data_IF_245084977780
#
_entry.id   IF_245084977780
#
_cell.length_a   1.000
_cell.length_b   1.000
_cell.length_c   1.000
_cell.angle_alpha   90.00
_cell.angle_beta   90.00
_cell.angle_gamma   90.00
#
_symmetry.space_group_name_H-M   'P 1'
#
loop_
_entity.id
_entity.type
_entity.pdbx_description
1 polymer ?
#
# COMPACT_ATOMS: atom_id res chain seq x y z
N UNK A 1 -15.34 -5.38 -4.80
CA UNK A 1 -13.83 -5.85 -3.97
C UNK A 1 -14.13 -4.60 -2.67
N UNK A 2 -13.17 -5.49 -1.75
CA UNK A 2 -13.57 -4.54 -0.73
C UNK A 2 -12.06 -3.96 -0.43
N UNK A 3 -11.77 -2.80 -0.41
CA UNK A 3 -10.82 -1.81 -0.65
C UNK A 3 -10.17 -1.99 1.08
N UNK A 4 -8.99 -2.00 1.05
CA UNK A 4 -8.11 -2.30 2.10
C UNK A 4 -8.34 -0.72 2.97
N UNK A 5 -8.15 0.52 1.72
CA UNK A 5 -7.97 1.87 2.32
C UNK A 5 -9.40 2.56 1.75
N UNK A 6 -9.26 3.50 2.53
CA UNK A 6 -10.30 4.65 2.13
C UNK A 6 -9.94 5.42 0.72
N UNK A 7 -11.04 5.09 -0.49
CA UNK A 7 -10.64 5.37 -1.38
C UNK A 7 -9.87 6.75 -1.80
N UNK A 8 -10.84 7.75 -1.37
CA UNK A 8 -10.44 9.25 -1.62
C UNK A 8 -9.64 9.74 -0.60
N UNK A 9 -9.12 8.99 0.29
CA UNK A 9 -8.27 9.41 1.49
C UNK A 9 -6.74 9.57 1.35
N UNK A 10 -6.09 10.59 1.66
CA UNK A 10 -4.67 10.83 1.89
C UNK A 10 -4.34 9.97 3.10
N UNK A 11 -2.93 9.68 2.33
CA UNK A 11 -2.36 9.30 3.86
C UNK A 11 -1.19 9.86 3.79
N UNK A 12 -0.53 9.96 5.60
CA UNK A 12 0.63 10.06 5.53
C UNK A 12 1.56 9.47 6.64
N UNK A 13 2.72 9.90 6.57
CA UNK A 13 3.70 8.46 7.24
C UNK A 13 3.26 8.61 8.97
N UNK A 14 2.40 8.28 9.95
CA UNK A 14 2.45 8.22 11.06
C UNK A 14 0.78 7.93 10.64
N UNK A 15 0.48 8.04 9.77
CA UNK A 15 -0.96 7.24 9.73
C UNK A 15 -1.43 5.93 10.41
N UNK A 16 -1.94 5.45 11.24
CA UNK A 16 -1.48 3.93 12.08
C UNK A 16 -2.36 2.88 10.66
N UNK A 17 -3.46 3.38 9.46
CA UNK A 17 -3.73 2.63 8.46
C UNK A 17 -2.62 2.25 7.68
N UNK A 18 -1.40 2.84 7.73
CA UNK A 18 -0.33 2.11 6.60
C UNK A 18 0.19 1.41 7.45
N UNK A 19 0.48 1.21 8.78
CA UNK A 19 1.00 -0.22 9.58
C UNK A 19 0.65 -1.54 9.42
N UNK A 20 -0.98 -1.38 8.00
CA UNK A 20 -1.40 -2.83 7.56
C UNK A 20 -0.31 -3.24 6.22
N UNK A 21 0.63 -2.40 5.44
CA UNK A 21 1.29 -2.66 4.91
C UNK A 21 2.88 -2.56 5.08
N UNK A 22 3.12 -1.95 5.91
CA UNK A 22 4.59 -1.90 6.79
C UNK A 22 4.57 -0.51 7.29
N UNK A 23 5.61 -0.63 8.70
CA UNK A 23 6.06 0.55 9.46
C UNK A 23 6.45 1.70 8.67
N UNK A 24 6.97 2.33 9.27
CA UNK A 24 7.70 4.19 8.75
C UNK A 24 9.23 3.95 8.10
N UNK A 25 9.72 2.77 8.90
CA UNK A 25 10.81 2.20 8.23
C UNK A 25 11.10 1.60 6.80
N UNK A 26 10.55 0.55 7.48
CA UNK A 26 9.64 -0.32 5.64
C UNK A 26 9.80 0.48 4.90
N UNK A 27 8.61 1.37 4.80
CA UNK A 27 7.69 2.13 3.62
C UNK A 27 8.93 3.30 2.99
N UNK A 28 10.03 3.77 4.21
CA UNK A 28 11.31 4.20 3.61
C UNK A 28 12.21 3.37 3.12
N UNK A 29 12.34 2.56 3.28
CA UNK A 29 13.27 1.72 2.55
C UNK A 29 12.49 1.02 1.09
N UNK A 30 11.10 0.56 1.04
CA UNK A 30 10.51 0.74 -0.27
C UNK A 30 11.10 1.83 -1.39
N UNK A 31 10.31 3.46 -0.62
CA UNK A 31 10.75 4.24 -1.42
C UNK A 31 12.26 3.99 -2.35
N UNK A 32 12.85 3.76 -1.53
CA UNK A 32 14.52 4.29 -1.61
C UNK A 32 14.59 3.12 -2.79
N UNK A 33 14.39 1.72 -3.01
CA UNK A 33 14.17 1.15 -3.65
C UNK A 33 13.37 0.78 -4.94
N UNK A 34 12.27 1.96 -4.96
CA UNK A 34 11.78 1.70 -5.75
C UNK A 34 10.45 1.34 -6.38
N UNK A 35 9.87 0.16 -4.86
CA UNK A 35 9.09 -0.72 -4.87
C UNK A 35 7.68 -0.15 -3.70
N UNK A 36 6.80 -1.18 -3.67
CA UNK A 36 5.76 -0.64 -3.45
C UNK A 36 4.87 0.42 -3.53
N UNK A 37 3.59 0.65 -2.91
CA UNK A 37 2.59 1.55 -3.63
C UNK A 37 2.93 3.11 -4.13
N UNK A 38 2.42 3.32 -5.17
CA UNK A 38 2.85 4.72 -5.57
C UNK A 38 2.26 5.73 -4.35
N UNK A 39 3.12 6.67 -4.54
CA UNK A 39 2.73 8.23 -3.79
C UNK A 39 3.71 9.37 -4.13
N UNK A 40 3.54 10.17 -3.61
CA UNK A 40 3.59 12.23 -4.45
C UNK A 40 4.76 12.20 -3.18
N UNK A 41 5.50 13.07 -3.43
CA UNK A 41 6.63 13.51 -2.88
C UNK A 41 6.72 14.82 -3.03
N UNK A 42 6.42 16.06 -2.21
CA UNK A 42 5.88 17.13 -1.88
C UNK A 42 6.69 18.06 -0.91
N UNK A 43 8.00 17.96 -1.19
CA UNK A 43 9.35 18.32 -0.64
C UNK A 43 9.44 17.27 0.06
N UNK A 44 9.06 17.69 1.84
CA UNK A 44 9.47 16.67 2.95
C UNK A 44 8.56 15.53 3.15
N UNK A 45 7.16 15.44 2.68
CA UNK A 45 5.64 14.91 2.75
C UNK A 45 6.18 14.36 1.65
N UNK A 46 6.06 12.84 2.00
CA UNK A 46 5.07 11.75 1.43
C UNK A 46 3.82 11.61 1.72
N UNK A 47 2.82 11.45 0.61
CA UNK A 47 1.37 11.04 0.82
C UNK A 47 1.25 9.53 -0.18
N UNK A 48 0.60 9.25 0.36
CA UNK A 48 -0.33 8.11 -0.25
C UNK A 48 -1.69 8.17 -0.36
N UNK A 49 -2.38 8.00 -1.27
CA UNK A 49 -3.87 7.97 -2.16
C UNK A 49 -3.58 6.56 -1.58
N UNK A 50 -4.95 6.97 -1.43
CA UNK A 50 -6.28 5.61 -1.15
C UNK A 50 -6.14 4.44 -2.33
N UNK A 51 -6.45 5.29 -3.40
CA UNK A 51 -6.62 4.56 -4.84
C UNK A 51 -5.87 3.72 -4.83
N UNK A 52 -4.42 4.32 -4.75
CA UNK A 52 -3.43 3.84 -4.97
C UNK A 52 -2.22 2.58 -3.87
N UNK A 53 -3.29 2.98 -2.94
CA UNK A 53 -2.58 1.56 -1.79
C UNK A 53 -3.41 0.63 -2.45
N UNK A 54 -4.91 0.60 -2.96
CA UNK A 54 -5.97 0.10 -3.24
C UNK A 54 -4.87 -1.01 -4.56
N UNK A 55 -5.27 0.11 -5.65
CA UNK A 55 -4.64 0.17 -6.68
C UNK A 55 -3.27 -1.35 -6.41
N UNK A 56 -2.09 -0.88 -5.59
CA UNK A 56 -1.43 -1.55 -5.33
C UNK A 56 -1.63 -3.09 -4.64
N UNK A 57 -2.39 -3.02 -3.00
CA UNK A 57 -2.65 -4.38 -2.81
C UNK A 57 -3.44 -5.43 -3.61
N UNK A 58 -4.30 -4.47 -4.53
CA UNK A 58 -5.22 -5.53 -5.42
C UNK A 58 -4.01 -6.39 -6.65
N UNK A 59 -2.96 -5.61 -7.16
CA UNK A 59 -1.88 -5.97 -7.69
C UNK A 59 -0.84 -7.04 -7.32
N UNK A 60 -1.15 -6.96 -5.91
CA UNK A 60 0.25 -7.87 -4.99
C UNK A 60 -0.58 -9.31 -3.88
N UNK A 61 -2.04 -9.27 -4.19
CA UNK A 61 -3.05 -10.01 -3.84
C UNK A 61 -2.65 -11.58 -4.63
N UNK A 62 -2.17 -12.29 -3.79
CA UNK A 62 -1.76 -13.64 -3.62
C UNK A 62 -2.73 -14.41 -3.50
N UNK A 63 -3.66 -14.75 -4.50
CA UNK A 63 -4.83 -16.39 -4.75
C UNK A 63 -3.85 -17.68 -4.48
N UNK A 64 -4.43 -18.06 -3.44
CA UNK A 64 -3.75 -19.79 -3.18
C UNK A 64 -4.41 -20.95 -3.95
N UNK A 65 -3.61 -21.63 -4.95
CA UNK A 65 -4.18 -22.38 -5.69
C UNK A 65 -5.47 -23.42 -4.42
N UNK A 66 -6.61 -23.05 -5.39
CA UNK A 66 -7.75 -24.21 -5.01
C UNK A 66 -7.39 -25.74 -5.18
N UNK A 67 -7.00 -26.42 -3.98
CA UNK A 67 -6.65 -27.50 -4.82
C UNK A 67 -8.03 -28.27 -4.76
N UNK A 68 -7.98 -28.94 -6.14
CA UNK A 68 -8.85 -29.65 -7.07
C UNK A 68 -8.88 -30.72 -6.33
N UNK A 69 -9.76 -31.25 -5.60
CA UNK A 69 -9.47 -33.03 -5.14
C UNK A 69 -10.29 -33.47 -5.91
N UNK A 70 -9.00 -34.58 -6.89
CA UNK A 70 -9.78 -35.73 -7.62
C UNK A 70 -10.58 -36.25 -7.14
#
# INVERSE_FOLDING_TARGET
MTNLFEQNRNYVLGDTELDLIGDREKLAQWRHKGVGPAFYKLGRKIIYRGEDLNAWAEANKFEPSKRVTK
#
